data_IF_710786896325
#
_entry.id   IF_710786896325
#
_cell.length_a   1.000
_cell.length_b   1.000
_cell.length_c   1.000
_cell.angle_alpha   90.00
_cell.angle_beta   90.00
_cell.angle_gamma   90.00
#
_symmetry.space_group_name_H-M   'P 1'
#
loop_
_entity.id
_entity.type
_entity.pdbx_description
1 polymer ?
#
# COMPACT_ATOMS: atom_id res chain seq x y z
N UNK A 1 0.02 17.52 18.00
CA UNK A 1 0.19 16.98 16.47
C UNK A 1 1.60 17.36 15.77
N UNK A 2 2.22 15.97 14.97
CA UNK A 2 3.36 16.43 14.32
C UNK A 2 2.67 16.50 12.96
N UNK A 3 4.42 17.20 12.51
CA UNK A 3 4.01 17.67 10.76
C UNK A 3 5.30 17.37 10.16
N UNK A 4 5.47 17.49 8.92
CA UNK A 4 6.52 17.13 8.49
C UNK A 4 6.50 17.64 7.11
N UNK A 5 7.40 18.56 6.41
CA UNK A 5 7.80 19.49 5.25
C UNK A 5 9.13 18.68 4.81
N UNK A 6 9.45 19.66 3.70
CA UNK A 6 8.94 21.18 2.47
C UNK A 6 9.91 21.31 1.69
N UNK A 7 9.70 21.30 0.36
CA UNK A 7 8.44 21.10 -0.96
C UNK A 7 8.50 21.24 -2.45
N UNK A 8 8.48 20.37 -3.08
CA UNK A 8 8.06 20.77 -5.06
C UNK A 8 7.98 19.96 -5.09
N UNK A 9 6.70 19.60 -6.33
CA UNK A 9 6.93 18.86 -7.23
C UNK A 9 5.98 19.06 -9.03
N UNK A 10 6.81 18.91 -10.29
CA UNK A 10 6.42 19.05 -11.53
C UNK A 10 6.40 17.96 -11.74
N UNK A 11 4.82 17.40 -12.50
CA UNK A 11 4.71 16.04 -12.87
C UNK A 11 3.76 15.37 -13.24
N UNK A 12 2.96 16.15 -13.62
CA UNK A 12 1.68 15.03 -14.89
C UNK A 12 1.95 15.17 -16.00
N UNK A 13 2.32 14.61 -16.48
CA UNK A 13 2.50 14.33 -18.21
C UNK A 13 1.43 13.28 -18.36
N UNK A 14 0.57 14.24 -19.20
CA UNK A 14 -0.90 13.90 -19.65
C UNK A 14 -1.66 12.88 -18.72
N UNK A 15 -2.89 13.22 -18.78
CA UNK A 15 -4.28 12.85 -17.89
C UNK A 15 -4.96 12.34 -18.83
N UNK A 16 -5.53 12.20 -19.98
CA UNK A 16 -5.91 11.47 -20.82
C UNK A 16 -5.39 10.31 -21.38
N UNK A 17 -4.07 9.92 -21.38
CA UNK A 17 -3.66 8.69 -21.27
C UNK A 17 -3.85 7.92 -20.31
N UNK A 18 -4.11 8.13 -18.82
CA UNK A 18 -4.04 7.91 -17.88
C UNK A 18 -5.94 7.48 -17.46
N UNK A 19 -7.02 8.05 -18.64
CA UNK A 19 -8.15 7.43 -18.15
C UNK A 19 -7.96 6.56 -18.91
N UNK A 20 -8.15 6.78 -20.77
CA UNK A 20 -7.86 5.25 -21.26
C UNK A 20 -7.07 4.01 -20.92
N UNK A 21 -5.89 3.97 -19.93
CA UNK A 21 -5.33 2.83 -19.57
C UNK A 21 -6.13 2.46 -18.46
N UNK A 22 -7.14 3.02 -17.18
CA UNK A 22 -7.95 2.79 -16.67
C UNK A 22 -9.13 2.06 -17.26
N UNK A 23 -9.71 2.61 -18.20
CA UNK A 23 -10.47 1.87 -19.07
C UNK A 23 -10.44 0.57 -19.73
N UNK A 24 -9.02 0.18 -20.09
CA UNK A 24 -8.44 -0.79 -21.27
C UNK A 24 -8.20 -2.20 -19.84
N UNK A 25 -8.09 -1.60 -18.57
CA UNK A 25 -7.50 -2.27 -17.68
C UNK A 25 -8.67 -2.59 -16.90
N UNK A 26 -10.07 -1.79 -16.74
CA UNK A 26 -11.17 -2.36 -16.51
C UNK A 26 -11.91 -4.24 -17.48
N UNK A 27 -11.63 -3.38 -19.09
CA UNK A 27 -12.10 -4.20 -19.67
C UNK A 27 -11.82 -5.75 -19.85
N UNK A 28 -10.55 -5.91 -19.30
CA UNK A 28 -9.22 -6.70 -19.50
C UNK A 28 -9.58 -7.42 -18.29
N UNK A 29 -10.03 -6.81 -16.87
CA UNK A 29 -10.87 -7.29 -15.41
C UNK A 29 -11.78 -7.99 -15.95
N UNK A 30 -12.92 -7.00 -16.51
CA UNK A 30 -14.10 -7.80 -16.48
C UNK A 30 -14.14 -8.78 -17.26
N UNK A 31 -13.09 -8.97 -18.47
CA UNK A 31 -13.16 -10.45 -19.30
C UNK A 31 -12.46 -11.38 -18.77
N UNK A 32 -11.34 -11.06 -17.42
CA UNK A 32 -11.14 -12.39 -16.63
C UNK A 32 -12.47 -12.86 -15.73
N UNK A 33 -13.46 -11.68 -15.51
CA UNK A 33 -13.82 -12.07 -14.44
C UNK A 33 -14.93 -13.08 -15.30
N UNK A 34 -15.45 -12.86 -16.15
CA UNK A 34 -16.13 -13.84 -16.99
C UNK A 34 -15.86 -15.39 -16.75
N UNK A 35 -14.35 -15.22 -17.65
CA UNK A 35 -13.75 -16.87 -17.22
C UNK A 35 -13.75 -17.26 -16.29
N UNK A 36 -13.07 -16.38 -15.38
CA UNK A 36 -13.49 -17.35 -14.05
C UNK A 36 -14.89 -17.95 -13.44
N UNK A 37 -16.09 -16.95 -13.36
CA UNK A 37 -17.33 -17.87 -13.61
C UNK A 37 -17.77 -18.72 -14.17
N UNK A 38 -17.23 -18.58 -15.36
CA UNK A 38 -17.12 -19.94 -16.48
C UNK A 38 -16.83 -21.12 -15.90
N UNK A 39 -15.54 -20.91 -15.03
CA UNK A 39 -14.51 -22.44 -14.48
C UNK A 39 -15.36 -22.38 -13.42
N UNK A 40 -16.13 -21.28 -12.84
CA UNK A 40 -17.20 -22.21 -11.26
C UNK A 40 -17.94 -22.55 -12.16
N UNK A 41 -19.22 -22.60 -12.74
CA UNK A 41 -19.87 -22.89 -13.33
C UNK A 41 -19.75 -24.29 -14.02
N UNK A 42 -18.79 -24.57 -14.75
CA UNK A 42 -18.05 -25.85 -15.33
C UNK A 42 -17.67 -26.74 -13.82
N UNK A 43 -16.83 -25.98 -13.10
CA UNK A 43 -16.74 -27.28 -11.88
C UNK A 43 -18.57 -27.37 -10.96
N UNK A 44 -19.02 -27.10 -10.79
CA UNK A 44 -20.65 -27.01 -10.55
C UNK A 44 -20.89 -28.59 -11.97
N UNK A 45 -20.78 -28.37 -12.89
CA UNK A 45 -21.45 -29.19 -13.66
C UNK A 45 -20.95 -30.44 -14.22
N UNK A 46 -19.66 -30.66 -13.01
CA UNK A 46 -18.26 -31.58 -13.16
C UNK A 46 -19.09 -32.53 -11.91
N UNK A 47 -19.58 -31.76 -10.96
CA UNK A 47 -20.20 -32.43 -9.92
C UNK A 47 -21.47 -32.49 -10.16
N UNK A 48 -21.96 -32.29 -11.09
CA UNK A 48 -23.87 -32.50 -11.09
C UNK A 48 -23.89 -33.63 -12.04
N UNK A 49 -23.24 -34.21 -12.36
CA UNK A 49 -23.04 -35.41 -13.69
C UNK A 49 -23.30 -34.87 -15.07
N UNK A 50 -24.41 -33.94 -14.92
CA UNK A 50 -25.15 -33.77 -16.49
C UNK A 50 -23.31 -33.44 -17.49
N UNK A 51 -23.72 -34.32 -18.43
CA UNK A 51 -22.32 -33.92 -19.96
C UNK A 51 -22.47 -32.78 -20.53
N UNK A 52 -24.15 -32.70 -20.68
CA UNK A 52 -24.73 -31.73 -22.07
C UNK A 52 -24.35 -29.98 -21.45
N UNK A 53 -24.46 -29.77 -20.15
CA UNK A 53 -24.19 -28.62 -19.69
C UNK A 53 -22.46 -28.12 -19.62
N UNK A 54 -22.15 -28.96 -19.04
CA UNK A 54 -20.34 -29.18 -19.38
C UNK A 54 -19.70 -29.19 -20.64
N UNK A 55 -20.57 -29.97 -22.05
CA UNK A 55 -20.25 -29.64 -23.37
C UNK A 55 -20.11 -27.79 -23.88
N UNK A 56 -21.04 -27.61 -23.22
CA UNK A 56 -21.75 -25.89 -23.73
C UNK A 56 -21.07 -24.87 -23.02
N UNK A 57 -21.10 -24.97 -21.79
CA UNK A 57 -19.95 -24.27 -20.46
C UNK A 57 -18.70 -24.56 -20.99
N UNK A 58 -17.92 -25.85 -21.57
CA UNK A 58 -16.86 -25.21 -22.16
C UNK A 58 -17.07 -24.80 -23.57
N UNK A 59 -17.83 -25.17 -24.23
CA UNK A 59 -17.71 -24.20 -25.65
C UNK A 59 -17.97 -22.65 -25.38
N UNK A 60 -18.64 -22.17 -24.38
CA UNK A 60 -18.77 -20.49 -23.60
C UNK A 60 -17.20 -20.59 -23.10
N UNK A 61 -17.05 -21.04 -22.25
CA UNK A 61 -15.32 -20.95 -21.51
C UNK A 61 -14.42 -20.44 -23.00
N UNK A 62 -14.04 -21.66 -23.88
CA UNK A 62 -12.85 -21.58 -24.94
C UNK A 62 -13.08 -20.39 -25.81
N UNK A 63 -14.80 -19.46 -26.04
CA UNK A 63 -14.75 -18.65 -26.50
C UNK A 63 -14.34 -17.46 -25.83
N UNK A 64 -14.65 -17.65 -25.10
CA UNK A 64 -14.15 -16.26 -23.89
C UNK A 64 -12.79 -16.35 -23.61
N UNK A 65 -12.11 -17.34 -23.52
CA UNK A 65 -10.80 -17.80 -23.13
C UNK A 65 -10.04 -17.30 -24.49
N UNK A 66 -10.72 -17.24 -25.27
CA UNK A 66 -9.72 -16.69 -26.83
C UNK A 66 -9.97 -15.15 -27.00
N UNK A 67 -11.13 -14.94 -27.00
CA UNK A 67 -11.31 -13.14 -26.37
C UNK A 67 -10.33 -12.61 -25.29
N UNK A 68 -9.82 -13.30 -24.42
CA UNK A 68 -8.95 -13.07 -23.78
C UNK A 68 -7.92 -13.12 -24.25
N UNK A 69 -7.46 -13.93 -24.65
CA UNK A 69 -6.15 -14.66 -25.15
C UNK A 69 -5.72 -13.95 -26.58
N UNK A 70 -6.43 -13.41 -26.74
CA UNK A 70 -7.12 -12.44 -28.89
C UNK A 70 -6.59 -10.86 -27.61
N UNK A 71 -6.92 -10.26 -26.45
CA UNK A 71 -6.56 -9.07 -26.08
C UNK A 71 -5.74 -9.21 -25.56
N UNK A 72 -4.78 -10.71 -25.08
CA UNK A 72 -3.42 -10.32 -24.28
C UNK A 72 -2.45 -10.54 -25.74
N UNK A 73 -3.09 -10.82 -26.89
CA UNK A 73 -2.10 -11.03 -27.88
C UNK A 73 -2.52 -9.67 -28.98
N UNK A 74 -2.78 -8.84 -28.73
CA UNK A 74 -3.22 -7.31 -29.46
C UNK A 74 -2.23 -6.65 -28.44
N UNK A 75 -2.42 -7.36 -27.48
CA UNK A 75 -1.62 -6.78 -25.91
C UNK A 75 -0.09 -7.47 -25.82
N UNK A 76 -0.25 -8.56 -26.82
CA UNK A 76 1.36 -9.18 -26.98
C UNK A 76 2.50 -8.68 -27.15
N UNK A 77 2.46 -7.10 -27.65
CA UNK A 77 3.29 -6.20 -28.19
C UNK A 77 3.71 -5.82 -26.80
N UNK A 78 2.79 -5.82 -25.92
CA UNK A 78 3.77 -5.21 -24.81
C UNK A 78 4.40 -5.84 -23.47
N UNK A 79 4.96 -6.82 -24.08
CA UNK A 79 6.21 -7.39 -23.59
C UNK A 79 7.86 -6.98 -24.13
N UNK A 80 7.49 -6.44 -25.27
CA UNK A 80 8.57 -5.29 -26.11
C UNK A 80 8.35 -3.86 -26.52
N UNK A 81 7.20 -3.39 -26.27
CA UNK A 81 6.73 -2.40 -25.93
C UNK A 81 7.15 -2.25 -24.59
N UNK A 82 8.22 -1.21 -24.21
CA UNK A 82 8.64 -0.24 -23.00
C UNK A 82 7.41 0.48 -22.60
N UNK A 83 6.84 0.08 -20.92
CA UNK A 83 5.91 0.86 -20.70
C UNK A 83 6.19 2.58 -20.63
N UNK A 84 5.86 3.38 -21.90
CA UNK A 84 6.39 4.65 -22.28
C UNK A 84 6.32 5.31 -20.59
N UNK A 85 7.42 5.31 -19.81
CA UNK A 85 7.48 6.40 -18.81
C UNK A 85 6.23 6.58 -17.68
N UNK A 86 5.38 5.64 -18.07
CA UNK A 86 4.38 5.56 -16.23
C UNK A 86 5.18 5.13 -15.29
N UNK A 87 6.26 4.88 -15.39
CA UNK A 87 7.41 4.55 -14.11
C UNK A 87 7.67 6.25 -14.06
N UNK A 88 7.74 6.14 -12.53
CA UNK A 88 8.72 7.46 -11.59
C UNK A 88 10.01 7.12 -12.10
N UNK A 89 10.66 8.26 -12.81
CA UNK A 89 12.38 7.97 -13.23
C UNK A 89 13.24 7.85 -11.53
N UNK A 90 14.25 6.56 -11.18
CA UNK A 90 15.20 6.22 -10.53
C UNK A 90 15.65 7.58 -9.61
N UNK A 91 15.67 8.39 -8.73
CA UNK A 91 15.80 9.67 -7.91
C UNK A 91 15.14 10.59 -7.83
N UNK A 92 14.16 10.62 -8.65
CA UNK A 92 12.98 11.18 -8.17
C UNK A 92 12.73 11.37 -6.50
N UNK A 93 12.23 12.91 -6.71
CA UNK A 93 12.25 13.17 -4.49
C UNK A 93 10.69 13.60 -5.05
N UNK A 94 10.47 13.22 -3.60
CA UNK A 94 8.80 13.14 -3.37
C UNK A 94 8.85 14.36 -2.08
N UNK A 95 8.11 14.98 -1.86
CA UNK A 95 7.65 15.41 -0.28
C UNK A 95 6.60 14.04 0.21
N UNK A 96 6.68 13.75 0.98
CA UNK A 96 5.98 13.18 2.09
C UNK A 96 5.50 14.24 3.44
N UNK A 97 4.37 14.42 3.56
CA UNK A 97 3.91 14.50 4.70
C UNK A 97 3.53 13.40 5.68
N UNK A 98 3.53 13.10 7.24
CA UNK A 98 3.13 12.15 7.88
C UNK A 98 2.00 13.29 9.31
N UNK A 99 1.11 13.41 9.47
CA UNK A 99 0.60 14.10 10.67
C UNK A 99 -0.10 12.64 11.62
N UNK A 100 0.21 13.03 12.72
CA UNK A 100 -0.52 12.06 14.17
C UNK A 100 -0.87 13.09 14.66
N UNK A 101 -2.28 13.10 14.86
CA UNK A 101 -3.23 13.72 15.69
C UNK A 101 -3.60 12.92 17.20
N UNK A 102 -3.12 13.83 17.97
CA UNK A 102 -3.24 13.25 19.92
C UNK A 102 -2.98 11.62 19.56
N UNK A 103 -1.35 11.27 19.13
CA UNK A 103 -1.28 10.06 19.61
C UNK A 103 -0.88 9.77 20.82
N UNK A 104 -1.30 8.54 21.21
CA UNK A 104 -0.54 7.88 22.57
C UNK A 104 0.61 7.29 22.21
N UNK A 105 1.65 7.39 23.35
CA UNK A 105 3.08 6.96 23.23
C UNK A 105 3.22 5.47 22.97
N UNK A 106 2.33 4.64 22.92
CA UNK A 106 2.20 3.21 22.32
C UNK A 106 2.15 3.35 20.78
N UNK A 107 1.25 4.39 20.42
CA UNK A 107 1.22 4.42 18.73
C UNK A 107 2.07 5.00 18.08
N UNK A 108 2.92 5.80 18.98
CA UNK A 108 4.14 6.34 18.20
C UNK A 108 5.29 5.54 18.31
N UNK A 109 5.28 4.66 19.16
CA UNK A 109 6.26 3.46 19.27
C UNK A 109 6.33 2.67 18.19
N UNK A 110 4.82 1.96 18.14
CA UNK A 110 4.25 1.10 17.11
C UNK A 110 4.48 2.02 15.47
N UNK A 111 4.45 3.03 15.48
CA UNK A 111 4.78 3.80 14.23
C UNK A 111 6.67 3.83 13.97
N UNK A 112 7.04 4.11 15.20
CA UNK A 112 8.53 4.12 14.66
C UNK A 112 8.85 2.62 14.86
N UNK A 113 8.57 1.68 15.27
CA UNK A 113 9.07 0.36 14.81
C UNK A 113 8.21 -0.67 13.75
N UNK A 114 7.89 -0.18 13.08
CA UNK A 114 7.23 -0.01 12.22
C UNK A 114 8.00 0.43 10.89
N UNK A 115 8.37 1.62 11.03
CA UNK A 115 9.37 2.43 10.00
C UNK A 115 10.45 1.73 10.14
N UNK A 116 11.09 1.15 11.28
CA UNK A 116 12.02 0.37 11.37
C UNK A 116 11.89 -1.47 10.40
N UNK A 117 11.33 -1.77 10.41
CA UNK A 117 10.54 -3.20 9.79
C UNK A 117 10.77 -2.70 8.36
N UNK A 118 10.20 -1.74 8.11
CA UNK A 118 9.74 -1.13 6.74
C UNK A 118 11.49 -0.90 6.14
N UNK A 119 12.34 -0.44 7.23
CA UNK A 119 13.63 -0.23 6.29
C UNK A 119 14.48 -1.43 5.78
N UNK A 120 14.06 -2.54 6.14
CA UNK A 120 14.40 -4.16 5.74
C UNK A 120 13.99 -4.52 4.46
N UNK A 121 12.67 -4.18 3.65
CA UNK A 121 12.83 -4.18 2.61
C UNK A 121 11.74 -2.88 2.32
N UNK A 122 12.87 -1.46 1.97
CA UNK A 122 12.36 0.00 1.81
C UNK A 122 11.64 0.01 0.50
N UNK A 123 10.99 -1.00 0.21
CA UNK A 123 9.86 -0.72 -1.09
C UNK A 123 8.94 -0.18 -1.06
N UNK A 124 8.30 0.30 -2.35
CA UNK A 124 6.85 0.63 -2.41
C UNK A 124 6.02 0.32 -3.18
N UNK A 125 5.18 0.12 -3.58
CA UNK A 125 4.25 -0.70 -4.70
C UNK A 125 4.55 -1.93 -4.82
N UNK A 126 3.73 -2.56 -6.46
CA UNK A 126 4.34 -4.02 -6.27
C UNK A 126 5.35 -3.96 -6.91
N UNK A 127 5.49 -5.47 -7.91
CA UNK A 127 7.05 -5.76 -8.86
C UNK A 127 8.08 -5.68 -8.37
N UNK A 128 7.95 -5.79 -6.96
CA UNK A 128 9.42 -6.56 -6.23
C UNK A 128 10.78 -7.01 -6.87
N UNK A 129 9.77 -8.21 -7.77
CA UNK A 129 10.47 -9.56 -8.16
C UNK A 129 10.91 -9.24 -9.31
N UNK A 130 11.06 -7.89 -9.95
CA UNK A 130 11.89 -7.30 -10.81
C UNK A 130 11.99 -5.45 -10.35
N UNK A 131 12.92 -5.89 -9.67
CA UNK A 131 13.88 -4.80 -8.77
C UNK A 131 12.67 -3.39 -8.12
N UNK A 132 11.56 -3.08 -8.81
CA UNK A 132 10.50 -1.82 -8.57
C UNK A 132 10.66 -1.46 -7.68
N UNK A 133 10.31 -0.42 -7.27
CA UNK A 133 9.61 0.43 -5.74
C UNK A 133 10.88 0.57 -4.60
N UNK A 134 11.78 0.63 -4.79
CA UNK A 134 12.77 0.95 -3.97
C UNK A 134 12.97 2.25 -3.61
N UNK A 135 12.84 2.73 -2.30
CA UNK A 135 13.01 4.15 -2.07
C UNK A 135 14.15 4.08 -1.58
N UNK A 136 14.61 5.50 -0.98
CA UNK A 136 15.23 5.92 0.30
C UNK A 136 13.96 7.43 1.45
N UNK A 137 14.69 7.64 2.03
CA UNK A 137 13.67 8.32 2.83
C UNK A 137 14.45 8.92 4.23
N UNK A 138 13.48 9.97 4.40
CA UNK A 138 14.84 10.98 5.51
C UNK A 138 13.44 11.94 6.12
N UNK A 139 12.84 11.82 7.22
CA UNK A 139 11.88 12.50 8.25
C UNK A 139 12.74 13.27 9.29
N UNK A 140 11.78 14.31 9.56
CA UNK A 140 12.43 15.78 10.77
C UNK A 140 11.14 15.32 11.46
N UNK A 141 11.07 14.81 12.88
CA UNK A 141 10.20 14.78 13.83
C UNK A 141 10.24 15.99 14.92
N UNK A 142 8.98 16.36 13.80
CA UNK A 142 8.11 18.03 14.61
C UNK A 142 6.92 17.66 15.76
N UNK A 143 7.74 18.08 17.00
CA UNK A 143 6.56 18.07 17.93
C UNK A 143 5.46 19.61 18.08
N UNK A 144 3.99 19.39 17.75
CA UNK A 144 3.67 20.98 17.88
C UNK A 144 3.04 21.02 19.52
N UNK A 145 3.60 21.97 20.28
CA UNK A 145 3.08 22.35 21.66
C UNK A 145 1.42 22.79 21.51
N UNK A 146 0.73 22.40 22.39
CA UNK A 146 -0.73 22.69 22.41
C UNK A 146 -0.71 24.43 22.75
N UNK A 147 0.23 25.25 23.66
CA UNK A 147 0.19 25.83 24.34
C UNK A 147 0.25 27.10 23.36
N UNK A 148 1.08 27.31 22.64
CA UNK A 148 1.73 28.53 21.48
C UNK A 148 1.81 27.93 20.11
N UNK A 149 1.44 26.69 19.66
CA UNK A 149 1.31 26.29 18.59
C UNK A 149 2.67 26.28 17.49
N UNK A 150 3.96 26.38 18.03
CA UNK A 150 4.61 26.41 17.57
C UNK A 150 5.72 24.77 17.65
N UNK A 151 6.54 24.74 16.34
CA UNK A 151 6.93 23.19 16.24
C UNK A 151 8.15 23.55 17.06
N UNK A 152 8.71 22.08 17.55
CA UNK A 152 9.90 21.75 18.13
C UNK A 152 10.06 20.78 17.36
N UNK A 153 11.56 20.49 16.87
CA UNK A 153 12.00 19.32 16.23
C UNK A 153 12.64 17.93 17.40
N UNK A 154 12.18 17.36 17.67
CA UNK A 154 12.51 16.51 18.25
C UNK A 154 13.45 15.34 17.98
N UNK A 155 13.40 14.76 16.76
CA UNK A 155 14.32 14.11 16.25
C UNK A 155 14.58 13.54 15.02
N UNK A 156 14.84 12.44 14.26
CA UNK A 156 14.93 12.47 12.95
C UNK A 156 14.94 11.04 12.42
N UNK A 157 14.13 10.25 11.45
CA UNK A 157 14.31 8.62 10.63
C UNK A 157 15.17 9.06 9.50
N UNK A 158 15.91 8.20 9.24
CA UNK A 158 16.55 7.68 7.89
C UNK A 158 16.33 6.54 7.52
N UNK A 159 15.80 6.04 6.35
CA UNK A 159 15.85 5.24 5.61
C UNK A 159 16.84 5.05 4.33
N UNK A 160 17.92 4.47 4.51
CA UNK A 160 18.82 4.21 3.04
C UNK A 160 19.47 2.97 2.98
N UNK A 161 19.34 1.70 1.55
CA UNK A 161 19.83 1.25 1.05
C UNK A 161 19.69 -0.38 2.11
N UNK A 162 18.50 -0.11 2.62
CA UNK A 162 17.72 -1.11 3.50
C UNK A 162 18.38 -1.15 5.30
N UNK A 163 19.03 0.07 5.55
CA UNK A 163 19.06 0.63 6.59
C UNK A 163 18.41 1.40 7.46
N UNK A 164 18.43 1.54 8.76
CA UNK A 164 17.32 2.00 9.59
C UNK A 164 18.24 2.96 10.71
N UNK A 165 18.89 4.24 10.42
CA UNK A 165 19.02 5.59 11.45
C UNK A 165 18.21 6.70 12.03
N UNK A 166 18.67 6.50 13.02
CA UNK A 166 17.30 7.70 13.95
C UNK A 166 18.23 8.28 14.81
N UNK A 167 17.74 9.33 14.88
CA UNK A 167 18.17 10.51 16.27
C UNK A 167 16.43 10.68 17.42
N UNK A 168 16.65 9.54 17.96
CA UNK A 168 15.38 9.39 18.85
C UNK A 168 15.89 9.91 20.36
N UNK A 169 16.97 10.27 20.73
CA UNK A 169 17.38 10.62 22.39
C UNK A 169 16.20 11.40 22.94
N UNK A 170 15.46 12.30 21.96
CA UNK A 170 14.61 13.11 22.75
C UNK A 170 13.09 12.17 23.52
N UNK A 171 13.41 12.87 24.81
CA UNK A 171 12.00 12.26 25.88
C UNK A 171 10.86 11.73 25.65
N UNK A 172 10.05 12.94 24.33
CA UNK A 172 8.70 12.10 23.57
C UNK A 172 9.27 11.03 23.34
N UNK A 173 10.30 10.69 22.39
CA UNK A 173 10.24 9.31 21.66
C UNK A 173 10.95 8.30 22.46
N UNK A 174 11.75 8.50 23.35
CA UNK A 174 12.13 7.71 24.40
C UNK A 174 10.85 6.86 24.67
N UNK A 175 9.71 7.65 25.61
CA UNK A 175 8.72 7.21 26.07
C UNK A 175 7.77 6.36 25.37
N UNK A 176 7.88 6.92 24.15
CA UNK A 176 7.34 6.19 22.85
C UNK A 176 7.66 4.89 22.72
N UNK A 177 9.00 4.83 22.94
CA UNK A 177 9.93 3.42 22.24
C UNK A 177 9.44 2.41 23.39
N UNK A 178 9.39 2.73 24.53
CA UNK A 178 9.64 2.18 25.84
C UNK A 178 8.21 1.78 25.94
N UNK A 179 7.23 2.78 26.23
CA UNK A 179 5.79 2.07 25.87
C UNK A 179 5.34 0.91 24.87
N UNK A 180 5.49 1.09 24.12
CA UNK A 180 5.70 0.33 22.57
C UNK A 180 6.10 -1.29 23.42
N UNK A 181 7.51 -1.18 23.85
CA UNK A 181 8.20 -2.07 24.24
C UNK A 181 7.57 -3.10 25.44
N UNK A 182 6.79 -2.27 26.46
CA UNK A 182 5.91 -2.52 27.27
C UNK A 182 4.69 -3.56 26.76
N UNK A 183 4.12 -2.98 26.11
CA UNK A 183 2.87 -3.25 25.28
C UNK A 183 3.43 -4.68 24.22
N UNK A 184 4.27 -5.19 23.68
CA UNK A 184 4.75 -6.06 23.20
C UNK A 184 5.07 -7.29 23.98
N UNK A 185 5.72 -6.84 25.22
CA UNK A 185 6.00 -7.57 26.27
C UNK A 185 5.42 -8.25 26.84
N UNK A 186 4.09 -7.61 27.43
CA UNK A 186 2.94 -8.06 28.06
C UNK A 186 1.81 -7.69 27.46
N UNK A 187 1.17 -8.06 26.14
CA UNK A 187 -0.01 -7.79 25.31
C UNK A 187 -0.69 -8.27 26.28
N UNK A 188 -2.10 -7.13 26.64
CA UNK A 188 -2.69 -6.88 27.43
C UNK A 188 -4.11 -7.35 26.51
N UNK A 189 -5.20 -8.00 26.42
CA UNK A 189 -5.77 -8.45 25.64
C UNK A 189 -7.30 -7.25 25.55
N UNK A 190 -6.42 -6.39 24.56
CA UNK A 190 -7.47 -5.19 23.96
C UNK A 190 -7.77 -6.08 22.56
N UNK A 191 -9.21 -6.80 23.42
CA UNK A 191 -10.00 -7.65 22.69
C UNK A 191 -11.16 -6.13 21.72
N UNK A 192 -10.44 -6.13 20.70
CA UNK A 192 -11.70 -5.21 19.34
C UNK A 192 -12.72 -5.77 19.39
N UNK A 193 -13.48 -5.61 20.81
CA UNK A 193 -14.77 -5.89 20.52
C UNK A 193 -15.89 -4.56 20.41
N UNK A 194 -16.84 -4.57 20.02
CA UNK A 194 -17.51 -3.02 18.96
C UNK A 194 -17.39 -2.14 20.50
N UNK A 195 -18.06 -2.90 21.76
CA UNK A 195 -17.73 -1.86 23.20
C UNK A 195 -16.74 -1.13 23.48
N UNK A 196 -15.47 -2.15 22.87
CA UNK A 196 -14.51 -1.53 23.74
C UNK A 196 -14.27 0.13 22.58
N UNK A 197 -14.37 -0.47 20.94
CA UNK A 197 -13.99 1.05 19.85
C UNK A 197 -15.17 2.31 20.19
N UNK A 198 -16.60 1.83 20.68
CA UNK A 198 -17.47 2.45 21.28
C UNK A 198 -17.21 3.42 22.66
N UNK A 199 -16.61 2.98 23.66
CA UNK A 199 -16.12 3.46 24.93
C UNK A 199 -15.08 4.39 24.39
N UNK A 200 -13.87 4.29 23.25
CA UNK A 200 -13.05 5.35 23.10
C UNK A 200 -13.65 6.39 22.42
N UNK A 201 -14.52 5.88 21.51
CA UNK A 201 -15.26 7.30 20.49
C UNK A 201 -16.09 7.83 21.32
N UNK A 202 -16.90 7.86 22.77
CA UNK A 202 -17.31 8.26 23.65
C UNK A 202 -16.50 9.12 24.84
N UNK A 203 -15.15 8.83 24.70
CA UNK A 203 -13.75 9.38 25.78
C UNK A 203 -13.33 10.66 25.22
N UNK A 204 -13.47 11.40 23.60
CA UNK A 204 -13.38 12.43 22.49
C UNK A 204 -13.89 13.17 22.64
#
# INVERSE_FOLDING_TARGET
>A
MLVLGKLTAIGISNQEEYASYVEDRAEVREQKSKVTAFAAKLAAARKAGDAEARANLQAEQDVEQKKLDEMNAESGAQIMRPIERLGISPGAQFLQTMTLDSPTDAELGLLLDALKRFASSCRLGGLESIGFGQIKASWVIEEIDPTNLQKERIGTVQISDCEFDADLSHPTLRRAIDAWSAYVSAPEKIALTPAALEQVIAAR
#
